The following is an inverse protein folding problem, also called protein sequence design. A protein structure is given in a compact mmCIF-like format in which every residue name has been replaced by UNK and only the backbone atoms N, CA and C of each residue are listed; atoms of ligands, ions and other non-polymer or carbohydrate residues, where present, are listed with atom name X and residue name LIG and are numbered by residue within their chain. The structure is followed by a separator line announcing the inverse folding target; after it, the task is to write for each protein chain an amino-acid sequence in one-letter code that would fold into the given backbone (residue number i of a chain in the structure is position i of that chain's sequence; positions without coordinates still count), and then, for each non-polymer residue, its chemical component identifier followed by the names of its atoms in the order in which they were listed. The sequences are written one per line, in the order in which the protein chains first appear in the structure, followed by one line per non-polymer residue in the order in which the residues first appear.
data_IF_302323153847
#
_entry.id   IF_302323153847
#
_cell.length_a   1.000
_cell.length_b   1.000
_cell.length_c   1.000
_cell.angle_alpha   90.00
_cell.angle_beta   90.00
_cell.angle_gamma   90.00
#
_symmetry.space_group_name_H-M   'P 1'
#
loop_
_entity.id
_entity.type
_entity.pdbx_description
1 polymer ?
#
# COMPACT_ATOMS: atom_id res chain seq x y z
N UNK A 1 -4.39 -8.54 -13.12
CA UNK A 1 -5.69 -8.10 -13.29
C UNK A 1 -7.07 -7.63 -14.71
N UNK A 2 -6.33 -8.89 -15.29
CA UNK A 2 -7.39 -8.45 -16.45
C UNK A 2 -9.01 -9.04 -16.35
N UNK A 3 -9.38 -10.28 -16.13
CA UNK A 3 -10.46 -10.56 -15.26
C UNK A 3 -10.86 -10.81 -13.75
N UNK A 4 -10.44 -9.54 -13.30
CA UNK A 4 -10.64 -9.77 -12.03
C UNK A 4 -11.95 -8.86 -12.10
N UNK A 5 -12.86 -9.56 -11.02
CA UNK A 5 -14.46 -9.37 -10.63
C UNK A 5 -14.66 -9.74 -8.68
N UNK A 6 -14.98 -8.90 -7.99
CA UNK A 6 -15.14 -7.31 -8.34
C UNK A 6 -13.96 -6.39 -8.87
N UNK A 7 -13.82 -5.47 -9.74
CA UNK A 7 -12.45 -3.88 -9.89
C UNK A 7 -11.73 -4.00 -8.85
N UNK A 8 -10.39 -4.34 -9.08
CA UNK A 8 -9.41 -4.46 -8.02
C UNK A 8 -8.18 -3.38 -8.92
N UNK A 9 -7.32 -3.08 -8.00
CA UNK A 9 -6.06 -2.53 -8.41
C UNK A 9 -4.98 -3.16 -7.65
N UNK A 10 -3.49 -3.51 -8.53
CA UNK A 10 -2.69 -3.84 -7.90
C UNK A 10 -1.47 -2.33 -7.49
N UNK A 11 -1.68 -2.97 -6.13
CA UNK A 11 -0.54 -1.56 -5.13
C UNK A 11 1.16 -2.02 -5.36
N UNK A 12 2.33 -1.70 -5.89
CA UNK A 12 3.31 -2.04 -5.43
C UNK A 12 4.23 -1.15 -4.27
N UNK A 13 4.41 -1.57 -2.83
CA UNK A 13 4.50 -0.80 -2.10
C UNK A 13 5.93 -0.18 -1.80
N UNK A 14 6.58 -0.76 -2.62
CA UNK A 14 8.27 -0.62 -2.56
C UNK A 14 9.23 -2.27 -2.80
N UNK A 15 10.34 -1.94 -2.98
CA UNK A 15 10.82 -3.36 -3.35
C UNK A 15 11.40 -4.10 -1.74
N UNK A 16 10.88 -4.89 -1.56
CA UNK A 16 11.53 -5.84 -0.71
C UNK A 16 12.87 -5.95 0.19
N UNK A 17 13.53 -5.94 -0.78
CA UNK A 17 15.11 -5.97 -0.69
C UNK A 17 15.89 -4.97 -0.68
N UNK A 18 14.87 -3.75 -0.30
CA UNK A 18 16.12 -2.45 -0.29
C UNK A 18 15.20 -2.37 1.45
N UNK A 19 16.34 -1.86 2.15
CA UNK A 19 16.00 -1.84 3.88
C UNK A 19 15.81 -0.57 3.98
N UNK A 20 15.31 0.43 3.21
CA UNK A 20 14.70 1.91 3.08
C UNK A 20 13.25 1.33 3.00
N UNK A 21 12.85 0.73 2.01
CA UNK A 21 11.48 0.20 1.58
C UNK A 21 10.88 -0.88 3.11
N UNK A 22 11.49 -1.45 3.11
CA UNK A 22 11.05 -2.10 4.30
C UNK A 22 10.32 -1.71 5.76
N UNK A 23 11.03 -0.20 5.94
CA UNK A 23 10.72 0.81 6.93
C UNK A 23 9.40 0.98 7.05
N UNK A 24 8.85 1.03 5.57
CA UNK A 24 7.16 1.45 5.22
C UNK A 24 6.29 0.56 5.74
N UNK A 25 6.89 -0.95 5.69
CA UNK A 25 5.70 -1.92 6.22
C UNK A 25 6.20 -2.60 7.96
N UNK A 26 7.77 -2.62 8.13
CA UNK A 26 7.84 -2.59 9.62
C UNK A 26 8.08 -2.28 10.78
N UNK A 27 8.11 -0.74 10.54
CA UNK A 27 7.83 0.51 11.30
C UNK A 27 6.28 0.62 11.65
N UNK A 28 5.58 0.55 12.99
CA UNK A 28 3.80 0.40 12.77
C UNK A 28 3.31 1.81 12.73
N UNK A 29 4.30 2.74 12.55
CA UNK A 29 3.54 3.81 12.47
C UNK A 29 3.45 4.53 11.19
N UNK A 30 4.82 3.97 10.40
CA UNK A 30 4.78 4.16 8.82
C UNK A 30 3.84 2.91 8.25
N UNK A 31 3.58 1.77 8.42
CA UNK A 31 2.69 1.20 7.94
C UNK A 31 0.94 1.69 8.48
N UNK A 32 1.06 2.30 9.65
CA UNK A 32 -0.39 2.99 9.65
C UNK A 32 -0.59 4.08 8.21
N UNK A 33 0.26 4.96 8.41
CA UNK A 33 0.40 5.74 7.34
C UNK A 33 0.61 5.84 6.46
N UNK A 34 0.86 4.55 5.45
CA UNK A 34 0.31 3.66 4.41
C UNK A 34 -1.04 3.35 4.66
N UNK A 35 -1.83 2.98 5.26
CA UNK A 35 -3.22 2.45 5.46
C UNK A 35 -3.62 3.56 5.16
N UNK A 36 -3.41 4.80 5.96
CA UNK A 36 -4.22 5.90 6.00
C UNK A 36 -4.30 6.36 4.72
N UNK A 37 -3.47 6.17 3.79
CA UNK A 37 -3.07 7.23 2.37
C UNK A 37 -4.13 6.08 1.31
N UNK A 38 -3.73 4.81 1.77
CA UNK A 38 -4.75 3.77 0.60
C UNK A 38 -6.02 4.20 0.98
N UNK A 39 -6.57 4.74 2.42
CA UNK A 39 -8.31 4.63 2.44
C UNK A 39 -8.62 5.91 2.10
N UNK A 40 -7.82 6.93 2.64
CA UNK A 40 -8.11 8.59 1.60
C UNK A 40 -8.23 8.02 0.09
N UNK A 41 -7.15 7.62 -0.39
CA UNK A 41 -7.17 7.77 -2.07
C UNK A 41 -8.38 6.77 -2.81
N UNK A 42 -8.65 5.83 -1.77
CA UNK A 42 -9.91 5.00 -2.13
C UNK A 42 -10.96 5.21 -1.68
N UNK A 43 -11.43 6.30 -0.65
CA UNK A 43 -12.62 6.78 -0.14
C UNK A 43 -12.93 8.16 -0.81
N UNK A 44 -11.61 8.87 -1.49
CA UNK A 44 -11.91 10.26 -1.60
C UNK A 44 -11.94 11.30 -0.53
N UNK A 45 -11.42 10.75 0.70
CA UNK A 45 -11.42 11.49 1.80
C UNK A 45 -10.42 12.34 2.04
#
# INVERSE_FOLDING_TARGET
MKNALPTSVYVELGNIQNTHDQKRILDPRNRQLLADWLFEGLTGK
#
